data_IF_047158568990
#
_entry.id   IF_047158568990
#
_cell.length_a   1.000
_cell.length_b   1.000
_cell.length_c   1.000
_cell.angle_alpha   90.00
_cell.angle_beta   90.00
_cell.angle_gamma   90.00
#
_symmetry.space_group_name_H-M   'P 1'
#
loop_
_entity.id
_entity.type
_entity.pdbx_description
1 polymer ?
#
# COMPACT_ATOMS: atom_id res chain seq x y z
N UNK A 1 -13.08 -36.83 -23.86
CA UNK A 1 -12.67 -36.51 -22.17
C UNK A 1 -11.65 -36.48 -21.99
N UNK A 2 -10.91 -34.86 -22.30
CA UNK A 2 -9.39 -35.42 -21.98
C UNK A 2 -9.29 -33.73 -20.39
N UNK A 3 -9.24 -33.47 -19.47
CA UNK A 3 -8.83 -33.25 -18.28
C UNK A 3 -7.72 -32.07 -18.90
N UNK A 4 -7.65 -31.09 -19.10
CA UNK A 4 -6.52 -29.93 -18.63
C UNK A 4 -6.43 -29.95 -17.47
N UNK A 5 -4.76 -30.28 -16.70
CA UNK A 5 -4.63 -29.50 -15.55
C UNK A 5 -4.06 -28.04 -15.11
N UNK A 6 -5.05 -27.79 -14.11
CA UNK A 6 -4.66 -27.21 -13.70
C UNK A 6 -3.61 -26.34 -13.61
N UNK A 7 -3.28 -25.20 -13.89
CA UNK A 7 -2.04 -24.62 -13.68
C UNK A 7 -2.17 -23.82 -12.32
N UNK A 8 -0.93 -24.88 -11.40
CA UNK A 8 -1.20 -24.22 -10.10
C UNK A 8 0.37 -23.25 -10.62
N UNK A 9 -0.16 -21.92 -10.42
CA UNK A 9 0.95 -21.27 -10.31
C UNK A 9 1.31 -21.24 -8.77
N UNK A 10 2.32 -21.56 -8.27
CA UNK A 10 2.85 -21.51 -6.91
C UNK A 10 3.07 -20.25 -6.11
N UNK A 11 1.91 -19.63 -6.15
CA UNK A 11 1.79 -17.84 -6.20
C UNK A 11 2.66 -17.74 -4.32
N UNK A 12 4.24 -17.64 -4.19
CA UNK A 12 5.06 -17.83 -3.14
C UNK A 12 4.81 -16.28 -2.56
N UNK A 13 3.49 -15.88 -2.08
CA UNK A 13 3.56 -14.67 -1.22
C UNK A 13 4.23 -14.49 0.11
N UNK A 14 5.03 -13.98 0.27
CA UNK A 14 6.03 -13.99 0.97
C UNK A 14 5.51 -12.66 2.43
N UNK A 15 5.61 -13.46 3.90
CA UNK A 15 5.61 -11.97 4.59
C UNK A 15 6.53 -12.15 5.59
N UNK A 16 7.21 -10.78 5.91
CA UNK A 16 7.92 -10.40 6.66
C UNK A 16 7.14 -9.81 7.82
N UNK A 17 7.65 -9.99 8.94
CA UNK A 17 7.36 -9.37 10.32
C UNK A 17 8.41 -8.02 11.28
N UNK A 18 7.70 -7.43 11.26
CA UNK A 18 8.90 -6.15 11.71
C UNK A 18 8.56 -6.54 13.40
N UNK A 19 9.91 -6.26 14.41
CA UNK A 19 9.44 -6.23 15.71
C UNK A 19 9.23 -5.27 16.61
N UNK A 20 9.51 -3.98 15.69
CA UNK A 20 9.06 -2.90 16.41
C UNK A 20 7.25 -2.81 16.93
N UNK A 21 7.09 -2.44 18.21
CA UNK A 21 6.10 -1.52 18.63
C UNK A 21 5.30 -0.36 18.13
N UNK A 22 5.09 -0.29 17.50
CA UNK A 22 3.97 0.77 16.45
C UNK A 22 2.89 1.22 17.85
N UNK A 23 2.65 2.77 17.65
CA UNK A 23 1.95 3.20 18.43
C UNK A 23 1.30 4.02 16.92
N UNK A 24 -0.52 4.21 16.98
CA UNK A 24 -1.06 5.35 16.22
C UNK A 24 -1.48 6.42 16.90
N UNK A 25 -1.41 7.46 16.28
CA UNK A 25 -1.13 8.79 16.99
C UNK A 25 -2.49 9.46 15.78
N UNK A 26 -3.53 10.06 16.09
CA UNK A 26 -4.50 10.75 15.49
C UNK A 26 -5.15 11.81 15.77
N UNK A 27 -4.27 13.10 15.15
CA UNK A 27 -4.67 13.88 15.32
C UNK A 27 -5.18 15.26 13.99
N UNK A 28 -6.64 15.94 14.45
CA UNK A 28 -7.33 16.47 13.87
C UNK A 28 -6.54 17.51 12.98
N UNK A 29 -7.29 17.73 11.78
CA UNK A 29 -6.77 19.00 11.23
C UNK A 29 -6.80 20.10 11.83
N UNK A 30 -7.79 20.67 12.63
CA UNK A 30 -7.67 21.89 13.31
C UNK A 30 -6.28 21.89 14.28
N UNK A 31 -6.04 21.08 14.86
CA UNK A 31 -4.83 20.53 15.56
C UNK A 31 -3.67 20.38 15.09
N UNK A 32 -3.34 20.15 13.76
CA UNK A 32 -1.96 19.78 13.42
C UNK A 32 -1.37 20.81 13.21
N UNK A 33 -1.43 22.19 13.24
CA UNK A 33 -0.18 23.32 13.51
C UNK A 33 0.50 23.31 14.73
N UNK A 34 -0.47 22.85 15.87
CA UNK A 34 0.34 22.65 17.38
C UNK A 34 1.00 21.24 17.26
N UNK A 35 1.12 20.62 16.32
CA UNK A 35 1.38 19.28 16.66
C UNK A 35 2.74 18.94 15.10
N UNK A 36 3.29 20.03 14.60
CA UNK A 36 3.69 20.22 13.22
C UNK A 36 5.77 20.11 13.92
N UNK A 37 5.19 20.68 15.09
CA UNK A 37 7.06 20.40 15.22
C UNK A 37 7.10 19.05 16.43
N UNK A 38 6.59 18.26 16.88
CA UNK A 38 6.91 16.68 17.03
C UNK A 38 6.53 16.13 16.45
N UNK A 39 5.71 16.27 14.88
CA UNK A 39 6.13 15.58 13.49
C UNK A 39 7.16 15.63 13.01
N UNK A 40 8.17 16.88 12.63
CA UNK A 40 9.30 17.10 12.21
C UNK A 40 10.41 16.63 12.97
N UNK A 41 10.13 16.55 14.44
CA UNK A 41 10.92 15.85 15.67
C UNK A 41 10.67 14.41 15.38
N UNK A 42 9.58 13.69 14.98
CA UNK A 42 9.53 12.22 14.64
C UNK A 42 9.89 11.88 13.64
N UNK A 43 9.55 12.93 12.28
CA UNK A 43 10.31 12.18 10.95
C UNK A 43 11.90 12.72 10.93
N UNK A 44 12.60 13.48 11.87
CA UNK A 44 14.19 13.62 11.84
C UNK A 44 14.63 13.34 13.25
N UNK A 45 14.29 12.32 13.58
CA UNK A 45 14.97 11.72 14.78
C UNK A 45 16.03 11.01 15.16
N UNK A 46 16.71 10.47 13.48
CA UNK A 46 18.13 10.15 13.80
C UNK A 46 18.72 11.39 13.53
N UNK A 47 18.30 13.02 13.82
CA UNK A 47 19.16 14.06 13.91
C UNK A 47 19.54 14.61 14.96
N UNK A 48 20.91 14.03 15.90
CA UNK A 48 21.27 14.49 16.67
C UNK A 48 21.35 15.80 17.30
N UNK A 49 20.96 16.19 18.43
CA UNK A 49 20.68 17.58 18.72
C UNK A 49 22.03 17.72 19.44
N UNK A 50 22.51 19.22 19.04
CA UNK A 50 23.61 19.93 19.40
C UNK A 50 24.01 20.04 21.06
N UNK A 51 25.21 19.30 21.21
CA UNK A 51 25.08 18.98 22.78
C UNK A 51 26.28 20.36 22.76
N UNK A 52 25.78 21.23 24.03
CA UNK A 52 26.83 21.61 24.59
C UNK A 52 28.06 21.70 24.84
N UNK A 53 29.01 21.82 24.15
CA UNK A 53 30.50 21.76 24.98
C UNK A 53 30.73 21.32 26.23
N UNK A 54 30.78 20.14 27.07
CA UNK A 54 30.93 20.20 28.17
C UNK A 54 32.44 19.64 28.24
N UNK A 55 33.53 20.17 29.42
CA UNK A 55 34.33 19.90 29.23
C UNK A 55 35.33 18.87 29.22
N UNK A 56 36.55 18.39 28.38
CA UNK A 56 37.70 17.74 28.31
C UNK A 56 37.02 16.70 29.39
N UNK A 57 37.04 14.99 28.84
CA UNK A 57 38.00 13.72 29.11
C UNK A 57 37.38 12.90 30.38
N UNK A 58 36.43 12.61 29.45
CA UNK A 58 36.36 10.50 29.90
C UNK A 58 35.17 10.02 28.67
N UNK A 59 35.67 8.74 28.43
CA UNK A 59 34.80 7.80 27.62
C UNK A 59 34.81 7.85 26.08
N UNK A 60 35.29 7.80 25.29
CA UNK A 60 35.51 7.60 24.05
C UNK A 60 35.11 6.00 23.25
N UNK A 61 34.13 5.69 24.23
CA UNK A 61 33.79 4.21 24.02
C UNK A 61 32.30 4.12 24.24
N UNK A 62 31.91 5.27 24.16
CA UNK A 62 29.85 5.04 24.36
C UNK A 62 28.85 5.76 23.19
N UNK A 63 29.71 6.50 22.35
CA UNK A 63 28.87 7.32 21.31
C UNK A 63 28.78 6.40 20.23
N UNK A 64 29.45 5.50 19.81
CA UNK A 64 29.48 4.57 18.79
C UNK A 64 28.77 3.56 18.72
N UNK A 65 28.06 3.63 19.84
CA UNK A 65 26.72 2.60 20.36
C UNK A 65 25.10 3.50 19.85
N UNK A 66 25.50 4.59 19.37
CA UNK A 66 24.10 5.07 18.70
C UNK A 66 24.17 4.97 17.33
N UNK A 67 24.47 3.93 16.46
CA UNK A 67 24.29 4.13 15.00
C UNK A 67 22.86 4.07 15.14
N UNK A 68 22.49 5.25 13.64
CA UNK A 68 21.30 5.42 13.42
C UNK A 68 20.55 4.12 12.77
N UNK A 69 19.52 3.98 13.77
CA UNK A 69 19.17 2.66 13.35
C UNK A 69 17.63 3.65 12.93
N UNK A 70 17.36 3.41 11.83
CA UNK A 70 15.95 3.62 10.98
C UNK A 70 15.20 2.89 12.07
N UNK A 71 13.54 3.43 11.85
CA UNK A 71 12.63 3.22 12.75
C UNK A 71 12.65 1.79 11.65
N UNK A 72 11.79 0.53 12.27
CA UNK A 72 11.71 -0.35 11.55
C UNK A 72 10.30 -0.35 10.87
N UNK A 73 9.58 0.95 11.01
CA UNK A 73 8.13 1.17 10.47
C UNK A 73 7.87 2.71 10.83
N UNK A 74 7.37 3.83 9.85
CA UNK A 74 7.20 5.08 10.62
C UNK A 74 6.42 5.38 9.41
N UNK A 75 4.86 5.54 9.64
CA UNK A 75 3.97 6.18 8.38
C UNK A 75 4.09 7.52 9.23
N UNK A 76 4.14 8.61 8.25
CA UNK A 76 2.90 9.75 8.46
C UNK A 76 2.14 9.70 6.98
N UNK A 77 0.75 10.03 7.43
CA UNK A 77 -0.30 10.41 6.27
C UNK A 77 -1.04 11.47 6.72
N UNK A 78 -1.23 12.67 6.07
CA UNK A 78 -2.06 14.52 6.28
C UNK A 78 -3.19 13.52 4.97
N UNK A 79 -4.48 13.74 5.50
CA UNK A 79 -5.52 13.71 4.86
C UNK A 79 -6.36 14.83 4.63
N UNK A 80 -7.43 14.89 3.70
CA UNK A 80 -8.62 15.86 4.04
C UNK A 80 -9.55 15.76 4.97
N UNK A 81 -9.13 14.21 5.89
CA UNK A 81 -9.85 14.25 6.96
C UNK A 81 -9.42 14.25 8.66
N UNK A 82 -8.01 13.67 8.63
CA UNK A 82 -6.95 14.15 9.48
C UNK A 82 -5.68 13.64 9.26
N UNK A 83 -4.77 13.94 10.05
CA UNK A 83 -3.06 13.61 10.24
C UNK A 83 -3.46 12.23 11.28
N UNK A 84 -2.59 11.55 10.74
CA UNK A 84 -2.48 10.43 11.39
C UNK A 84 -0.74 9.76 11.17
N UNK A 85 -0.22 9.56 12.45
CA UNK A 85 0.68 8.84 12.41
C UNK A 85 1.40 7.46 13.07
N UNK A 86 1.98 6.62 11.91
CA UNK A 86 2.21 5.23 12.90
C UNK A 86 3.69 5.42 13.08
N UNK A 87 3.81 5.18 14.41
CA UNK A 87 5.08 5.74 14.56
C UNK A 87 5.61 4.02 15.76
N UNK A 88 7.30 3.92 16.05
CA UNK A 88 7.69 3.34 17.57
C UNK A 88 7.21 4.37 18.97
N UNK A 89 6.76 3.05 19.49
CA UNK A 89 6.10 3.42 20.95
C UNK A 89 6.27 4.43 21.34
N UNK A 90 8.00 4.29 21.68
CA UNK A 90 8.80 5.37 22.84
C UNK A 90 8.70 6.49 21.22
N UNK A 91 9.12 7.19 19.94
CA UNK A 91 8.61 8.25 19.93
C UNK A 91 7.39 8.75 20.00
N UNK A 92 6.30 7.87 19.89
CA UNK A 92 4.80 8.38 20.14
C UNK A 92 5.02 9.13 21.66
N UNK A 93 5.18 8.05 22.92
CA UNK A 93 5.75 9.01 24.31
C UNK A 93 6.30 9.71 24.49
N UNK A 94 7.30 10.16 23.97
CA UNK A 94 8.35 10.73 23.87
C UNK A 94 8.11 12.65 23.33
N UNK A 95 7.57 12.43 21.85
CA UNK A 95 7.27 13.82 21.42
C UNK A 95 5.71 14.42 21.30
N UNK A 96 4.58 13.15 21.44
CA UNK A 96 3.38 13.41 21.46
C UNK A 96 2.99 13.10 22.74
N UNK A 97 2.84 12.47 23.00
CA UNK A 97 2.33 12.14 24.59
C UNK A 97 2.19 13.46 25.43
N UNK A 98 3.66 14.44 25.71
CA UNK A 98 3.97 15.14 26.65
C UNK A 98 2.59 16.64 26.20
N UNK A 99 2.27 16.76 24.60
CA UNK A 99 1.60 17.83 24.56
C UNK A 99 -0.13 17.10 24.43
N UNK A 100 -0.01 15.84 23.75
CA UNK A 100 -1.66 15.51 23.97
C UNK A 100 -2.47 15.83 25.32
N UNK A 101 -1.44 15.33 26.26
CA UNK A 101 -1.59 15.30 27.97
C UNK A 101 -1.85 16.65 28.73
N UNK A 102 -1.19 17.91 27.77
CA UNK A 102 -1.29 19.39 28.25
C UNK A 102 -2.47 19.68 27.18
N UNK A 103 -3.04 19.05 26.03
CA UNK A 103 -4.64 19.67 25.60
C UNK A 103 -5.45 19.16 26.47
N UNK A 104 -5.35 17.31 27.32
CA UNK A 104 -6.49 16.99 27.48
C UNK A 104 -6.77 17.37 28.96
N UNK A 105 -5.30 18.06 29.95
CA UNK A 105 -5.29 18.63 30.98
C UNK A 105 -6.63 19.94 30.26
N UNK A 106 -6.37 20.97 29.26
CA UNK A 106 -6.58 21.98 29.26
C UNK A 106 -8.09 22.10 28.91
N UNK A 107 -8.55 21.35 27.83
CA UNK A 107 -9.83 21.41 27.27
C UNK A 107 -10.39 19.93 27.07
N UNK A 108 -11.35 20.31 28.44
CA UNK A 108 -11.96 18.97 29.15
C UNK A 108 -12.92 18.12 28.27
N UNK A 109 -13.47 19.18 27.23
CA UNK A 109 -14.97 18.87 26.38
C UNK A 109 -13.71 18.35 24.97
N UNK A 110 -12.33 17.88 25.10
CA UNK A 110 -11.55 18.04 23.40
C UNK A 110 -11.05 16.59 23.75
N UNK A 111 -11.82 15.75 24.77
CA UNK A 111 -10.79 14.17 25.01
C UNK A 111 -11.04 13.12 23.85
N UNK A 112 -11.92 13.18 23.14
CA UNK A 112 -12.34 12.25 22.24
C UNK A 112 -12.28 12.52 20.72
N UNK A 113 -11.16 13.86 20.44
CA UNK A 113 -11.06 14.11 19.41
C UNK A 113 -9.34 14.11 19.06
N UNK A 114 -8.17 14.06 20.05
CA UNK A 114 -6.71 13.54 19.78
C UNK A 114 -6.49 12.69 20.98
N UNK A 115 -6.03 11.42 20.09
CA UNK A 115 -5.64 10.04 20.73
C UNK A 115 -4.55 9.49 20.24
N UNK A 116 -3.34 9.38 21.08
CA UNK A 116 -2.60 7.94 21.19
C UNK A 116 -3.29 6.74 21.33
N UNK A 117 -3.03 5.71 20.10
CA UNK A 117 -3.66 4.25 20.34
C UNK A 117 -2.77 3.58 21.73
N UNK A 118 -3.73 2.26 22.57
CA UNK A 118 -3.47 2.37 23.67
C UNK A 118 -3.00 0.83 23.39
N UNK A 119 -3.27 0.12 22.71
CA UNK A 119 -2.64 -1.30 21.74
C UNK A 119 -1.31 -0.95 20.97
N UNK A 120 -0.36 -1.63 21.03
CA UNK A 120 0.82 -1.77 20.30
C UNK A 120 0.28 -2.57 19.23
N UNK A 121 0.87 -2.09 17.84
CA UNK A 121 0.34 -2.40 16.63
C UNK A 121 1.98 -3.23 15.79
N UNK A 122 1.95 -4.10 15.33
CA UNK A 122 3.01 -4.43 14.34
C UNK A 122 2.83 -4.38 12.61
N UNK A 123 3.84 -3.73 12.31
CA UNK A 123 3.44 -4.09 10.57
C UNK A 123 4.18 -5.26 10.10
N UNK A 124 3.42 -5.53 9.42
CA UNK A 124 3.94 -7.10 8.10
C UNK A 124 3.97 -6.50 6.99
N UNK A 125 5.26 -6.84 6.30
CA UNK A 125 5.46 -6.43 4.81
C UNK A 125 5.11 -7.92 3.52
N UNK A 126 4.51 -7.55 2.62
CA UNK A 126 4.42 -8.48 2.27
C UNK A 126 4.26 -8.27 0.48
N UNK A 127 5.56 -9.35 0.14
CA UNK A 127 5.67 -9.29 -0.81
C UNK A 127 4.95 -10.31 -1.94
N UNK A 128 4.67 -10.02 -2.85
CA UNK A 128 3.76 -10.58 -3.99
C UNK A 128 4.08 -10.93 -5.32
N UNK A 129 5.14 -11.41 -6.10
CA UNK A 129 5.07 -11.59 -7.28
C UNK A 129 4.17 -12.04 -8.53
N UNK A 130 4.03 -11.51 -9.50
CA UNK A 130 3.28 -11.75 -10.61
C UNK A 130 1.55 -11.97 -10.06
N UNK A 131 0.94 -10.62 -8.85
CA UNK A 131 -0.10 -10.32 -8.71
C UNK A 131 -0.16 -9.37 -8.66
N UNK A 132 -1.53 -8.94 -9.56
CA UNK A 132 -2.15 -7.54 -9.77
C UNK A 132 -2.60 -6.95 -8.28
N UNK A 133 -2.10 -5.46 -8.33
CA UNK A 133 -2.61 -5.11 -7.21
C UNK A 133 -4.10 -5.29 -5.73
N UNK A 134 -4.56 -5.02 -6.76
CA UNK A 134 -6.65 -6.14 -6.15
C UNK A 134 -6.55 -6.89 -6.25
N UNK A 135 -5.97 -8.05 -6.71
CA UNK A 135 -6.01 -9.80 -6.27
C UNK A 135 -5.11 -9.62 -5.06
N UNK A 136 -4.16 -8.94 -4.86
CA UNK A 136 -3.08 -9.08 -4.05
C UNK A 136 -4.16 -8.73 -2.39
N UNK A 137 -4.43 -7.87 -2.43
CA UNK A 137 -5.69 -6.86 -1.26
C UNK A 137 -6.31 -7.86 -1.03
N UNK A 138 -6.99 -8.87 -1.92
CA UNK A 138 -8.41 -9.35 -1.79
C UNK A 138 -7.73 -10.65 -1.11
N UNK A 139 -6.62 -11.49 -1.77
CA UNK A 139 -6.55 -12.97 -1.29
C UNK A 139 -5.59 -12.73 0.68
N UNK A 140 -4.97 -11.63 0.52
CA UNK A 140 -4.54 -11.13 1.65
C UNK A 140 -5.09 -10.70 2.53
N UNK A 141 -6.17 -9.76 2.60
CA UNK A 141 -7.21 -9.19 3.44
C UNK A 141 -8.54 -9.86 3.83
N UNK A 142 -9.19 -11.10 3.22
CA UNK A 142 -10.23 -11.40 2.97
C UNK A 142 -10.39 -12.68 4.01
N UNK A 143 -8.45 -13.33 4.43
CA UNK A 143 -8.84 -14.70 5.14
C UNK A 143 -8.87 -13.46 6.81
N UNK A 144 -8.12 -12.62 7.04
CA UNK A 144 -8.31 -11.90 8.08
C UNK A 144 -9.16 -11.34 8.34
N UNK A 145 -10.31 -10.74 7.46
CA UNK A 145 -11.54 -10.18 7.90
C UNK A 145 -12.86 -11.24 8.24
N UNK A 146 -12.23 -12.41 7.61
CA UNK A 146 -12.81 -13.75 7.76
C UNK A 146 -12.63 -13.83 9.37
N UNK A 147 -11.68 -14.26 9.68
CA UNK A 147 -11.14 -14.34 11.34
C UNK A 147 -11.43 -12.92 12.26
N UNK A 148 -12.20 -12.14 11.53
CA UNK A 148 -12.81 -10.96 12.35
C UNK A 148 -11.63 -9.93 12.94
N UNK A 149 -10.30 -10.06 12.33
CA UNK A 149 -9.22 -9.45 12.73
C UNK A 149 -9.29 -7.43 12.03
N UNK A 150 -9.22 -6.63 12.98
CA UNK A 150 -9.04 -5.15 12.46
C UNK A 150 -7.56 -5.25 11.84
N UNK A 151 -7.32 -4.45 10.89
CA UNK A 151 -6.11 -4.29 10.01
C UNK A 151 -6.37 -2.72 9.55
N UNK A 152 -5.02 -2.02 9.42
CA UNK A 152 -4.92 -1.32 8.67
C UNK A 152 -3.91 -1.92 7.70
N UNK A 153 -4.20 -0.96 6.12
CA UNK A 153 -3.70 -1.50 5.21
C UNK A 153 -2.89 -0.13 4.55
N UNK A 154 -1.72 -0.29 3.84
CA UNK A 154 -0.99 0.96 3.14
C UNK A 154 0.02 0.05 2.07
N UNK A 155 -0.54 0.80 0.38
CA UNK A 155 0.45 0.35 -0.31
C UNK A 155 1.73 1.19 -0.21
N UNK A 156 2.44 0.98 -0.09
CA UNK A 156 3.93 1.54 -0.61
C UNK A 156 4.47 1.46 -2.29
N UNK A 157 5.96 2.41 -2.61
CA UNK A 157 5.88 2.10 -4.13
C UNK A 157 6.43 0.85 -3.75
N UNK A 158 7.19 -0.02 -3.00
CA UNK A 158 7.88 -0.91 -2.86
C UNK A 158 6.93 -2.58 -2.50
N UNK A 159 5.94 -2.23 -1.68
CA UNK A 159 5.18 -3.36 -0.67
C UNK A 159 4.19 -2.92 -0.39
N UNK A 160 3.25 -3.83 -0.37
CA UNK A 160 2.09 -3.90 0.74
C UNK A 160 2.76 -3.93 2.28
N UNK A 161 1.64 -3.13 3.21
CA UNK A 161 2.18 -3.29 4.44
C UNK A 161 0.92 -3.53 5.41
N UNK A 162 0.78 -4.27 6.12
CA UNK A 162 -0.35 -4.78 6.28
C UNK A 162 -0.49 -4.43 8.25
N UNK A 163 -0.89 -3.83 9.36
CA UNK A 163 -0.98 -3.31 10.08
C UNK A 163 -1.56 -3.82 11.11
N UNK A 164 -1.54 -4.53 12.06
CA UNK A 164 -2.35 -5.71 12.89
C UNK A 164 -1.79 -5.30 14.51
N UNK A 165 -2.98 -5.31 15.33
CA UNK A 165 -3.13 -5.24 16.53
C UNK A 165 -1.92 -6.13 17.27
N UNK A 166 -0.80 -6.13 18.18
CA UNK A 166 0.29 -6.52 18.69
C UNK A 166 -0.48 -8.27 19.46
N UNK A 167 -1.62 -7.69 20.15
CA UNK A 167 -2.27 -8.58 20.67
C UNK A 167 -3.08 -9.99 19.61
N UNK A 168 -2.85 -10.17 18.19
CA UNK A 168 -3.21 -10.42 17.25
C UNK A 168 -2.41 -11.38 16.63
N UNK A 169 -1.17 -11.06 16.81
CA UNK A 169 -0.30 -11.48 16.13
C UNK A 169 0.00 -13.24 15.75
N UNK A 170 -0.42 -13.91 16.65
CA UNK A 170 -0.38 -15.38 16.72
C UNK A 170 -1.89 -15.88 15.23
N UNK A 171 -2.98 -15.00 15.81
CA UNK A 171 -4.03 -15.24 15.25
C UNK A 171 -3.60 -14.93 13.84
N UNK A 172 -3.03 -14.16 13.50
CA UNK A 172 -2.73 -13.68 12.14
C UNK A 172 -1.97 -14.47 11.38
N UNK A 173 -0.63 -14.79 12.12
CA UNK A 173 -0.09 -15.75 11.52
C UNK A 173 -1.02 -17.02 11.17
N UNK A 174 -1.28 -18.02 12.03
CA UNK A 174 -1.68 -19.18 11.78
C UNK A 174 -3.40 -18.74 10.59
N UNK A 175 -3.57 -17.49 10.61
CA UNK A 175 -4.51 -17.58 9.86
C UNK A 175 -4.46 -17.67 8.39
N UNK A 176 -2.70 -16.92 8.12
CA UNK A 176 -2.38 -16.60 6.64
C UNK A 176 -1.53 -17.86 6.25
N UNK A 177 -0.57 -18.51 7.43
CA UNK A 177 -0.29 -20.10 6.86
C UNK A 177 -1.53 -21.06 6.45
N UNK A 178 -2.52 -21.16 7.33
CA UNK A 178 -4.38 -22.12 6.82
C UNK A 178 -4.69 -21.52 5.54
N UNK A 179 -4.04 -20.53 4.83
CA UNK A 179 -4.02 -20.08 3.14
C UNK A 179 -2.63 -20.32 2.57
N UNK A 180 -1.37 -21.00 2.89
CA UNK A 180 -0.54 -21.03 1.90
C UNK A 180 0.39 -20.02 2.30
N UNK A 181 0.73 -18.70 2.68
CA UNK A 181 1.11 -17.70 2.80
C UNK A 181 2.57 -18.29 3.71
N UNK A 182 3.79 -17.93 3.59
CA UNK A 182 4.63 -17.92 4.20
C UNK A 182 5.53 -17.00 4.93
N UNK A 183 5.76 -17.32 6.48
CA UNK A 183 6.58 -16.37 6.94
C UNK A 183 8.43 -16.27 6.72
N UNK A 184 8.41 -15.31 6.29
CA UNK A 184 10.06 -15.42 6.50
C UNK A 184 10.70 -15.01 8.00
N UNK A 185 11.45 -14.99 8.66
CA UNK A 185 12.02 -14.44 9.87
C UNK A 185 13.48 -14.13 9.67
N UNK A 186 13.05 -12.58 9.87
CA UNK A 186 14.57 -11.71 9.08
C UNK A 186 15.66 -12.46 10.26
N UNK A 187 16.66 -12.56 9.31
CA UNK A 187 17.87 -13.63 9.67
C UNK A 187 18.59 -13.02 10.62
N UNK A 188 18.98 -11.38 11.11
CA UNK A 188 19.42 -10.92 12.34
C UNK A 188 19.69 -11.70 13.52
N UNK A 189 17.87 -12.06 13.41
CA UNK A 189 17.65 -12.59 14.82
C UNK A 189 18.81 -13.90 15.23
N UNK A 190 18.80 -14.70 14.15
CA UNK A 190 20.02 -16.04 14.63
C UNK A 190 21.52 -15.41 14.74
N UNK A 191 21.76 -14.27 14.79
CA UNK A 191 23.45 -13.89 14.66
C UNK A 191 23.61 -13.99 16.32
N UNK A 192 22.84 -14.03 17.09
CA UNK A 192 23.07 -13.39 18.43
C UNK A 192 22.81 -14.42 19.93
N UNK A 193 22.33 -15.82 19.23
CA UNK A 193 22.10 -17.00 20.07
C UNK A 193 22.97 -18.05 20.32
N UNK A 194 24.27 -18.26 19.70
CA UNK A 194 25.20 -18.83 20.11
C UNK A 194 26.22 -19.29 20.93
N UNK A 195 25.48 -18.54 22.25
CA UNK A 195 25.95 -19.01 23.66
C UNK A 195 25.02 -19.61 24.65
N UNK A 196 24.13 -20.41 24.03
CA UNK A 196 23.16 -21.09 24.97
C UNK A 196 23.29 -22.92 24.96
N UNK A 197 24.44 -23.57 24.27
CA UNK A 197 24.32 -24.71 24.36
C UNK A 197 24.73 -25.87 26.06
N UNK A 198 23.57 -26.08 26.65
CA UNK A 198 24.11 -27.16 27.49
C UNK A 198 22.56 -26.95 28.50
N UNK A 199 21.90 -28.31 28.30
CA UNK A 199 21.06 -28.88 28.78
C UNK A 199 19.43 -29.22 28.77
N UNK A 200 19.08 -30.72 28.67
CA UNK A 200 17.55 -31.36 28.70
C UNK A 200 17.36 -30.97 27.40
N UNK A 201 16.31 -32.70 27.35
CA UNK A 201 15.27 -32.99 26.29
C UNK A 201 14.13 -32.45 27.20
N UNK A 202 12.57 -32.33 26.33
CA UNK A 202 11.40 -32.76 26.78
C UNK A 202 10.62 -32.60 25.95
N UNK A 203 9.61 -33.15 25.45
CA UNK A 203 7.79 -32.68 24.42
C UNK A 203 7.21 -32.96 25.27
N UNK A 204 5.95 -33.11 25.15
CA UNK A 204 5.15 -31.36 25.66
C UNK A 204 4.13 -31.94 26.97
N UNK A 205 3.94 -31.33 27.21
CA UNK A 205 2.74 -31.38 28.59
C UNK A 205 1.71 -30.11 28.55
N UNK A 206 0.43 -30.30 28.02
CA UNK A 206 -0.69 -29.31 28.04
C UNK A 206 -1.39 -29.36 29.58
N UNK A 207 -1.19 -27.99 30.30
CA UNK A 207 -2.04 -27.44 31.12
C UNK A 207 -2.59 -26.29 30.82
N UNK A 208 -4.01 -26.13 31.17
CA UNK A 208 -5.54 -24.85 31.11
C UNK A 208 -5.04 -23.81 31.74
N UNK A 209 -5.02 -22.63 31.71
CA UNK A 209 -5.28 -21.71 32.13
C UNK A 209 -5.88 -20.61 31.62
N UNK A 210 -7.33 -20.33 31.23
CA UNK A 210 -8.03 -19.42 30.38
C UNK A 210 -8.70 -18.70 31.27
N UNK A 211 -8.37 -17.70 31.57
CA UNK A 211 -9.27 -16.45 32.55
C UNK A 211 -8.79 -14.61 31.54
N UNK A 212 -8.51 -14.47 31.05
CA UNK A 212 -8.51 -13.01 30.05
C UNK A 212 -8.79 -12.52 29.06
N UNK A 213 -10.24 -13.24 28.52
CA UNK A 213 -11.44 -12.42 27.33
C UNK A 213 -11.83 -11.72 27.68
N UNK A 214 -10.78 -10.66 27.27
CA UNK A 214 -11.94 -9.26 26.53
C UNK A 214 -12.98 -9.44 25.74
N UNK A 215 -13.80 -8.79 25.78
CA UNK A 215 -15.41 -9.22 24.65
C UNK A 215 -15.24 -10.05 23.17
N UNK A 216 -15.77 -10.49 22.83
CA UNK A 216 -15.57 -11.08 21.62
C UNK A 216 -16.45 -10.00 20.65
N UNK A 217 -15.36 -10.25 19.61
CA UNK A 217 -15.79 -9.22 18.46
C UNK A 217 -17.92 -8.97 18.68
N UNK A 218 -18.11 -7.64 18.30
CA UNK A 218 -19.45 -7.40 18.86
C UNK A 218 -20.74 -8.42 17.68
N UNK A 219 -19.99 -8.82 16.57
CA UNK A 219 -20.68 -9.49 15.29
C UNK A 219 -19.97 -11.24 15.60
N UNK A 220 -20.32 -11.95 15.38
CA UNK A 220 -20.18 -13.17 14.71
C UNK A 220 -19.20 -13.09 13.19
N UNK A 221 -17.91 -13.47 12.87
CA UNK A 221 -17.44 -13.62 12.11
C UNK A 221 -18.44 -13.69 10.33
N UNK A 222 -17.95 -13.13 9.88
CA UNK A 222 -19.03 -13.90 8.30
C UNK A 222 -18.23 -15.33 7.32
N UNK A 223 -19.75 -15.43 7.07
CA UNK A 223 -19.45 -17.01 6.47
C UNK A 223 -19.23 -16.73 5.12
N UNK A 224 -18.98 -16.37 4.28
CA UNK A 224 -18.89 -16.08 2.47
C UNK A 224 -18.05 -14.53 2.27
N UNK A 225 -17.53 -14.40 1.34
CA UNK A 225 -17.38 -12.93 0.69
C UNK A 225 -18.52 -12.14 0.65
N UNK A 226 -19.71 -12.67 -0.17
CA UNK A 226 -20.73 -11.58 -0.13
C UNK A 226 -21.42 -11.55 0.81
N UNK A 227 -21.43 -12.05 2.32
CA UNK A 227 -22.08 -11.87 3.19
C UNK A 227 -20.89 -10.93 3.76
N UNK A 228 -19.71 -10.66 3.72
CA UNK A 228 -18.90 -9.51 4.40
C UNK A 228 -19.03 -8.18 3.05
N UNK A 229 -19.16 -8.81 2.47
CA UNK A 229 -19.38 -7.05 1.47
C UNK A 229 -20.79 -6.50 1.65
N UNK A 230 -21.84 -7.01 1.66
CA UNK A 230 -23.46 -6.74 1.95
C UNK A 230 -22.93 -6.55 3.67
N UNK A 231 -22.32 -7.07 4.54
CA UNK A 231 -22.40 -6.26 5.97
C UNK A 231 -21.30 -5.18 5.66
N UNK A 232 -20.07 -5.11 4.79
CA UNK A 232 -19.19 -3.60 5.00
C UNK A 232 -20.31 -2.47 4.82
N UNK A 233 -20.80 -2.76 4.03
CA UNK A 233 -21.78 -1.78 3.16
C UNK A 233 -22.98 -0.89 3.82
N UNK A 234 -23.72 -2.28 4.54
CA UNK A 234 -24.61 -2.18 5.18
C UNK A 234 -24.11 -1.06 6.78
N UNK A 235 -22.77 -1.64 7.19
CA UNK A 235 -22.09 -0.84 8.10
C UNK A 235 -21.64 0.21 7.76
N UNK A 236 -21.13 1.23 6.55
CA UNK A 236 -21.11 2.37 6.21
C UNK A 236 -22.29 2.87 5.53
N UNK A 237 -23.33 2.05 5.13
CA UNK A 237 -24.90 3.18 5.16
C UNK A 237 -25.50 3.45 6.36
N UNK A 238 -25.37 2.43 7.57
CA UNK A 238 -25.75 2.98 8.84
C UNK A 238 -25.12 4.03 9.14
N UNK A 239 -23.87 3.72 9.54
CA UNK A 239 -22.87 5.39 9.67
C UNK A 239 -23.06 6.48 8.73
N UNK A 240 -23.52 6.67 7.55
CA UNK A 240 -23.56 7.46 6.93
C UNK A 240 -22.24 7.71 6.36
N UNK A 241 -21.67 6.82 6.05
CA UNK A 241 -20.38 6.98 5.44
C UNK A 241 -20.44 6.93 3.73
N UNK A 242 -20.29 8.04 2.63
CA UNK A 242 -20.05 7.78 1.60
C UNK A 242 -18.80 7.62 0.87
N UNK A 243 -18.54 7.59 -0.57
CA UNK A 243 -17.71 7.82 -0.82
C UNK A 243 -17.39 9.43 -1.50
N UNK A 244 -16.21 9.88 -1.31
CA UNK A 244 -16.22 11.09 -1.88
C UNK A 244 -14.48 11.57 -2.14
N UNK A 245 -15.35 12.22 -3.26
CA UNK A 245 -13.92 12.06 -4.41
C UNK A 245 -13.60 13.54 -4.81
N UNK A 246 -12.70 14.29 -4.43
CA UNK A 246 -12.01 15.54 -5.18
C UNK A 246 -11.07 15.75 -5.99
N UNK A 247 -11.69 15.54 -7.43
CA UNK A 247 -11.08 15.16 -8.71
C UNK A 247 -9.87 16.65 -8.74
N UNK A 248 -10.08 17.76 -7.45
CA UNK A 248 -8.78 18.59 -7.33
C UNK A 248 -7.34 18.01 -7.03
N UNK A 249 -7.58 17.29 -6.04
CA UNK A 249 -6.58 16.18 -5.62
C UNK A 249 -5.53 15.41 -6.67
N UNK A 250 -5.29 15.95 -7.59
CA UNK A 250 -4.52 15.07 -8.45
C UNK A 250 -2.80 14.30 -7.91
N UNK A 251 -2.86 12.87 -7.37
CA UNK A 251 -2.12 12.43 -6.45
C UNK A 251 -0.75 12.02 -7.24
N UNK A 252 0.65 11.65 -7.37
CA UNK A 252 1.67 11.28 -7.82
C UNK A 252 2.06 9.93 -6.74
N UNK A 253 2.34 8.99 -6.95
CA UNK A 253 3.38 8.05 -6.24
C UNK A 253 4.67 7.87 -6.67
N UNK A 254 6.09 8.14 -5.49
CA UNK A 254 6.73 8.14 -5.75
C UNK A 254 7.79 7.28 -4.53
N UNK A 255 9.24 7.10 -5.06
CA UNK A 255 9.95 6.98 -4.22
C UNK A 255 11.42 7.93 -3.99
N UNK A 256 12.08 7.90 -2.89
CA UNK A 256 13.37 8.56 -2.54
C UNK A 256 14.15 8.19 -3.46
N UNK A 257 14.45 9.11 -4.22
CA UNK A 257 15.87 8.58 -5.31
C UNK A 257 17.15 9.19 -4.19
N UNK A 258 17.76 7.71 -4.36
CA UNK A 258 19.11 7.64 -3.54
C UNK A 258 20.69 8.15 -4.70
N UNK A 259 20.78 9.30 -5.17
CA UNK A 259 21.72 9.91 -5.91
C UNK A 259 22.77 9.04 -5.11
N UNK A 260 23.74 8.46 -6.41
CA UNK A 260 25.03 7.86 -5.96
C UNK A 260 25.13 6.97 -4.69
N UNK A 261 26.17 6.06 -4.53
CA UNK A 261 25.89 5.13 -3.20
C UNK A 261 26.95 5.67 -2.22
N UNK A 262 25.99 6.95 -1.74
CA UNK A 262 26.20 7.36 -0.28
C UNK A 262 25.42 7.03 0.98
N UNK A 263 26.03 6.60 1.78
CA UNK A 263 25.37 5.71 2.57
C UNK A 263 23.95 6.82 3.52
N UNK A 264 23.84 8.11 2.63
CA UNK A 264 22.38 8.86 3.80
C UNK A 264 20.79 8.30 3.39
N UNK A 265 20.61 8.68 4.46
CA UNK A 265 19.17 8.40 4.42
C UNK A 265 18.24 9.11 3.66
N UNK A 266 16.99 7.92 3.42
CA UNK A 266 16.41 9.18 2.23
C UNK A 266 15.82 9.58 2.94
N UNK A 267 15.48 10.12 4.30
CA UNK A 267 14.69 11.01 5.37
C UNK A 267 15.94 12.37 5.43
N UNK A 268 17.01 12.41 5.33
CA UNK A 268 18.27 13.11 5.08
C UNK A 268 18.25 13.70 3.94
N UNK A 269 17.86 12.82 2.71
CA UNK A 269 17.83 13.26 1.66
C UNK A 269 16.54 14.32 0.77
N UNK A 270 15.22 13.75 1.36
CA UNK A 270 13.71 14.78 1.73
C UNK A 270 14.38 15.57 2.80
N UNK A 271 14.53 16.22 3.53
CA UNK A 271 14.95 16.87 4.80
C UNK A 271 14.01 17.90 4.44
N UNK A 272 15.14 18.66 3.48
CA UNK A 272 14.77 20.46 3.60
C UNK A 272 13.46 20.49 2.41
N UNK A 273 12.57 19.47 1.38
CA UNK A 273 11.80 19.40 0.47
C UNK A 273 10.40 18.54 1.42
N UNK A 274 10.69 18.34 2.57
CA UNK A 274 9.49 18.10 3.52
C UNK A 274 9.32 19.13 4.36
N UNK A 275 10.37 19.70 4.68
CA UNK A 275 10.12 20.37 6.06
C UNK A 275 9.37 22.07 4.99
N UNK A 276 9.57 22.37 4.23
CA UNK A 276 9.10 23.28 3.06
C UNK A 276 7.87 22.83 3.02
N UNK A 277 7.54 21.67 2.59
CA UNK A 277 6.01 21.04 1.94
C UNK A 277 5.36 21.17 3.32
N UNK A 278 5.79 20.83 4.60
CA UNK A 278 4.86 20.74 5.36
C UNK A 278 4.44 21.86 6.57
N UNK A 279 5.82 23.12 6.33
CA UNK A 279 5.56 24.20 7.13
C UNK A 279 4.78 25.30 5.82
N UNK A 280 4.96 25.68 4.77
CA UNK A 280 4.80 26.46 3.63
C UNK A 280 3.69 26.22 2.87
N UNK A 281 3.89 25.01 2.31
CA UNK A 281 2.77 24.60 0.91
C UNK A 281 1.48 24.08 1.77
N UNK A 282 1.59 23.20 3.13
CA UNK A 282 0.57 22.80 3.59
C UNK A 282 0.09 21.64 3.17
N UNK A 283 0.34 20.37 2.85
CA UNK A 283 -0.38 19.25 1.88
C UNK A 283 -2.01 19.23 2.66
N UNK A 284 -2.21 19.47 1.58
CA UNK A 284 -4.44 18.28 1.97
C UNK A 284 -4.17 17.07 1.59
N UNK A 285 -3.31 16.65 1.26
CA UNK A 285 -2.67 14.80 1.16
C UNK A 285 -1.33 15.12 1.02
N UNK A 286 -0.70 13.99 1.86
CA UNK A 286 0.63 13.77 1.88
C UNK A 286 0.38 12.81 2.55
N UNK A 287 0.92 11.01 1.80
CA UNK A 287 1.65 9.93 2.61
C UNK A 287 3.13 9.80 2.56
N UNK A 288 4.00 9.28 3.46
CA UNK A 288 5.30 8.92 3.57
C UNK A 288 5.40 8.02 4.47
N UNK A 289 6.08 6.90 4.06
CA UNK A 289 6.26 5.80 4.96
C UNK A 289 8.09 5.33 4.71
N UNK A 290 8.35 5.44 5.74
CA UNK A 290 9.98 4.90 6.40
C UNK A 290 9.43 3.78 6.94
N UNK A 291 10.80 2.86 6.38
CA UNK A 291 10.61 1.77 6.77
C UNK A 291 12.04 0.85 6.40
N UNK A 292 12.47 0.32 7.51
CA UNK A 292 14.22 -0.62 7.20
C UNK A 292 14.05 -1.28 6.00
N UNK A 293 12.54 -2.22 5.86
CA UNK A 293 13.09 -3.17 4.67
C UNK A 293 12.37 -2.94 3.08
N UNK A 294 12.06 -1.75 3.04
CA UNK A 294 11.91 -0.74 1.71
C UNK A 294 13.52 -0.45 1.53
N UNK A 295 13.89 -0.13 0.01
CA UNK A 295 15.22 0.41 -0.52
C UNK A 295 15.26 2.16 -0.47
N UNK A 296 14.52 2.26 -0.21
CA UNK A 296 13.78 3.83 0.36
C UNK A 296 12.26 4.59 0.27
N UNK A 297 12.60 5.49 1.43
CA UNK A 297 11.32 6.16 1.42
C UNK A 297 9.96 6.36 0.40
N UNK A 298 8.97 6.01 0.62
CA UNK A 298 7.72 5.75 -0.34
C UNK A 298 7.12 7.38 0.26
N UNK A 299 6.47 7.88 -1.12
CA UNK A 299 5.90 9.06 -0.66
C UNK A 299 4.48 9.42 -1.86
N UNK A 300 3.38 9.54 -1.47
CA UNK A 300 2.48 9.89 -2.18
C UNK A 300 1.28 11.08 -1.86
N UNK A 301 2.28 11.74 -2.94
CA UNK A 301 1.96 13.41 -2.89
C UNK A 301 0.73 14.28 -3.65
N UNK A 302 0.26 15.41 -3.19
CA UNK A 302 -0.30 16.55 -4.41
C UNK A 302 0.65 16.53 -5.37
N UNK A 303 0.24 16.21 -6.48
CA UNK A 303 1.38 16.62 -8.02
C UNK A 303 1.77 18.10 -8.11
N UNK A 304 0.91 19.16 -7.46
CA UNK A 304 1.49 20.20 -6.70
C UNK A 304 2.88 20.27 -6.73
N UNK A 305 3.40 19.86 -5.03
CA UNK A 305 4.41 19.88 -4.74
C UNK A 305 5.77 18.89 -5.27
N UNK A 306 5.84 18.98 -5.92
CA UNK A 306 6.81 18.09 -6.95
C UNK A 306 7.80 19.35 -7.55
N UNK A 307 7.41 19.99 -7.51
CA UNK A 307 8.46 21.51 -7.74
C UNK A 307 9.59 21.41 -6.22
N UNK A 308 9.17 20.85 -5.27
CA UNK A 308 9.74 21.02 -3.86
C UNK A 308 10.47 19.68 -4.03
N UNK A 309 10.43 18.83 -4.89
CA UNK A 309 11.45 17.85 -4.74
C UNK A 309 12.56 17.79 -6.20
N UNK A 310 12.34 18.07 -7.04
CA UNK A 310 13.46 18.92 -7.78
C UNK A 310 14.95 19.72 -7.31
N UNK A 311 15.78 19.35 -8.03
CA UNK A 311 17.35 20.25 -7.74
C UNK A 311 17.08 21.36 -8.21
N UNK A 312 17.58 22.55 -7.75
CA UNK A 312 17.56 23.66 -7.76
C UNK A 312 18.36 24.37 -9.40
N UNK A 313 17.57 24.60 -10.32
CA UNK A 313 18.31 25.66 -11.06
C UNK A 313 19.33 25.22 -11.96
N UNK A 314 18.91 23.84 -12.62
CA UNK A 314 19.95 23.83 -13.85
C UNK A 314 19.31 24.41 -15.43
N UNK A 315 19.51 25.43 -15.49
CA UNK A 315 19.41 26.22 -16.21
C UNK A 315 19.85 25.48 -17.61
N UNK A 316 20.15 24.36 -17.82
CA UNK A 316 20.07 23.31 -19.24
C UNK A 316 19.58 22.55 -19.52
N UNK A 317 18.37 22.75 -20.60
CA UNK A 317 17.81 21.82 -21.12
C UNK A 317 17.80 21.29 -21.80
N UNK A 318 18.68 19.39 -20.88
CA UNK A 318 18.72 18.45 -21.61
C UNK A 318 17.67 17.64 -20.06
N UNK A 319 17.75 16.68 -21.21
CA UNK A 319 16.42 15.90 -20.75
C UNK A 319 15.65 14.61 -19.31
N UNK A 320 17.38 14.76 -18.92
CA UNK A 320 17.39 13.54 -18.45
C UNK A 320 16.56 13.96 -16.34
N UNK A 321 16.09 12.74 -16.32
CA UNK A 321 15.05 12.78 -14.81
C UNK A 321 16.22 12.78 -13.53
N UNK A 322 17.64 12.70 -13.86
CA UNK A 322 18.68 12.82 -12.79
C UNK A 322 18.49 13.61 -11.67
N UNK A 323 17.99 14.51 -12.24
CA UNK A 323 17.89 15.74 -11.55
C UNK A 323 16.90 15.84 -10.00
N UNK A 324 15.83 14.62 -10.40
CA UNK A 324 14.57 14.79 -9.15
C UNK A 324 15.18 14.18 -7.79
N UNK A 325 15.04 14.77 -6.40
CA UNK A 325 14.92 13.66 -5.45
C UNK A 325 14.06 12.67 -5.38
N UNK A 326 13.15 12.66 -6.59
CA UNK A 326 11.91 11.51 -6.87
C UNK A 326 11.84 10.37 -7.53
N UNK A 327 12.18 9.12 -7.29
CA UNK A 327 11.75 7.94 -8.74
C UNK A 327 10.60 7.65 -8.64
N UNK A 328 9.91 7.37 -10.09
CA UNK A 328 8.40 7.07 -10.38
C UNK A 328 7.90 8.04 -10.92
N UNK A 329 6.61 7.57 -11.95
CA UNK A 329 5.95 8.47 -12.51
C UNK A 329 5.50 9.94 -11.97
N UNK A 330 5.94 10.61 -12.94
CA UNK A 330 5.45 12.07 -12.37
C UNK A 330 3.96 12.08 -13.11
N UNK A 331 3.76 11.47 -14.11
CA UNK A 331 2.62 11.88 -15.13
C UNK A 331 1.22 11.02 -14.96
N UNK A 332 1.68 9.77 -14.14
CA UNK A 332 0.74 9.25 -14.28
C UNK A 332 -0.14 9.89 -12.65
N UNK A 333 -1.62 10.08 -12.79
CA UNK A 333 -2.35 10.01 -11.85
C UNK A 333 -3.21 9.50 -11.17
N UNK A 334 -3.02 9.78 -9.80
CA UNK A 334 -4.11 8.62 -8.79
C UNK A 334 -4.50 9.94 -8.37
N UNK A 335 -6.21 9.39 -8.10
CA UNK A 335 -7.14 10.20 -7.56
C UNK A 335 -8.00 10.05 -6.11
N UNK A 336 -7.69 10.19 -5.22
CA UNK A 336 -8.12 9.60 -4.10
C UNK A 336 -9.91 9.26 -4.13
N UNK A 337 -10.26 8.23 -3.64
CA UNK A 337 -11.82 8.21 -3.13
C UNK A 337 -11.38 7.81 -1.63
N UNK A 338 -11.68 9.22 -1.08
CA UNK A 338 -12.26 8.71 0.31
C UNK A 338 -13.32 8.70 1.09
N UNK A 339 -13.12 7.82 2.11
CA UNK A 339 -14.01 7.19 3.41
C UNK A 339 -13.79 8.03 4.28
N UNK A 340 -15.00 8.32 4.92
CA UNK A 340 -14.92 9.40 6.07
C UNK A 340 -15.22 8.35 6.99
N UNK A 341 -14.07 7.30 7.79
CA UNK A 341 -14.48 6.41 8.93
C UNK A 341 -14.18 6.92 10.41
N UNK A 342 -14.33 8.56 10.65
CA UNK A 342 -14.69 8.98 12.27
C UNK A 342 -15.83 8.65 12.96
N UNK A 343 -16.52 8.21 12.61
CA UNK A 343 -17.79 7.37 13.17
C UNK A 343 -17.71 5.60 13.33
N UNK A 344 -16.64 4.94 12.78
CA UNK A 344 -16.28 3.96 13.30
C UNK A 344 -15.19 3.72 14.29
N UNK A 345 -15.68 2.40 15.05
CA UNK A 345 -13.93 2.34 15.80
C UNK A 345 -12.89 1.66 15.38
N UNK A 346 -11.59 1.88 15.89
CA UNK A 346 -10.53 1.30 15.56
C UNK A 346 -10.49 0.03 15.15
N UNK A 347 -11.44 -0.59 15.94
CA UNK A 347 -11.63 -1.97 15.83
C UNK A 347 -12.98 -2.62 14.88
N UNK A 348 -13.18 -1.68 13.95
CA UNK A 348 -13.56 -1.77 12.73
C UNK A 348 -12.95 -3.15 12.03
N UNK A 349 -13.59 -4.39 11.42
CA UNK A 349 -13.12 -5.34 10.43
C UNK A 349 -13.66 -5.59 9.21
N UNK A 350 -13.16 -6.05 8.07
CA UNK A 350 -13.51 -6.14 6.73
C UNK A 350 -13.51 -4.96 5.88
N UNK A 351 -13.50 -3.81 6.13
CA UNK A 351 -14.11 -2.17 5.18
C UNK A 351 -13.14 -2.54 3.90
N UNK A 352 -11.66 -2.86 4.51
CA UNK A 352 -10.94 -2.97 2.81
C UNK A 352 -11.11 -4.31 2.08
N UNK A 353 -11.14 -5.56 2.53
CA UNK A 353 -11.76 -6.68 2.07
C UNK A 353 -13.31 -6.01 1.10
N UNK A 354 -13.97 -5.53 1.99
CA UNK A 354 -15.52 -5.43 1.60
C UNK A 354 -15.17 -4.84 0.17
N UNK A 355 -14.71 -3.49 0.30
CA UNK A 355 -14.10 -2.52 -1.21
C UNK A 355 -13.52 -2.81 -2.04
N UNK A 356 -12.29 -3.47 -1.37
CA UNK A 356 -11.38 -4.18 -2.66
C UNK A 356 -12.43 -5.08 -3.33
N UNK A 357 -12.96 -5.89 -2.48
CA UNK A 357 -14.02 -7.25 -3.64
C UNK A 357 -15.25 -6.28 -4.34
N UNK A 358 -15.78 -5.20 -3.89
CA UNK A 358 -16.60 -4.67 -4.78
C UNK A 358 -15.93 -4.28 -6.28
N UNK A 359 -14.61 -4.11 -5.87
CA UNK A 359 -14.25 -2.92 -6.88
C UNK A 359 -13.66 -4.32 -8.16
N UNK A 360 -13.15 -5.32 -7.42
CA UNK A 360 -12.97 -6.40 -8.62
C UNK A 360 -14.17 -7.44 -9.12
N UNK A 361 -15.31 -7.28 -8.38
CA UNK A 361 -16.45 -7.85 -8.86
C UNK A 361 -16.74 -6.84 -10.23
N UNK A 362 -16.75 -5.33 -10.24
CA UNK A 362 -16.27 -4.27 -11.35
C UNK A 362 -15.47 -4.38 -11.97
N UNK A 363 -14.53 -5.13 -11.86
CA UNK A 363 -13.50 -5.08 -13.26
C UNK A 363 -14.23 -6.73 -14.08
N UNK A 364 -14.35 -7.79 -13.32
CA UNK A 364 -14.52 -8.92 -14.23
C UNK A 364 -16.11 -9.23 -14.69
N UNK A 365 -16.58 -8.43 -14.38
CA UNK A 365 -18.36 -7.91 -14.69
C UNK A 365 -18.70 -7.59 -16.29
N UNK A 366 -17.39 -6.97 -17.20
CA UNK A 366 -17.73 -7.03 -18.42
C UNK A 366 -16.60 -8.15 -19.38
N UNK A 367 -15.95 -8.37 -18.70
CA UNK A 367 -14.97 -9.57 -19.63
C UNK A 367 -15.80 -10.76 -20.27
N UNK A 368 -16.84 -10.86 -19.78
CA UNK A 368 -18.08 -11.62 -20.09
C UNK A 368 -18.87 -10.91 -21.16
N UNK A 369 -18.99 -9.54 -21.58
CA UNK A 369 -20.18 -8.87 -21.84
C UNK A 369 -19.29 -8.67 -23.37
N UNK A 370 -18.35 -7.65 -23.13
CA UNK A 370 -17.35 -7.47 -24.76
C UNK A 370 -17.12 -9.05 -25.39
N UNK A 371 -17.21 -10.26 -24.86
CA UNK A 371 -16.64 -11.47 -25.84
C UNK A 371 -18.23 -11.58 -26.24
N UNK A 372 -19.09 -11.55 -25.73
CA UNK A 372 -20.63 -11.90 -26.48
C UNK A 372 -20.68 -10.89 -28.07
N UNK A 373 -20.78 -9.80 -27.73
CA UNK A 373 -20.53 -9.43 -29.26
C UNK A 373 -20.10 -9.72 -30.23
N UNK A 374 -19.00 -10.60 -30.74
CA UNK A 374 -18.29 -11.57 -31.18
C UNK A 374 -19.64 -12.15 -32.29
N UNK A 375 -20.09 -12.41 -31.48
CA UNK A 375 -21.34 -13.94 -32.45
C UNK A 375 -22.36 -13.69 -32.53
N UNK A 376 -22.71 -12.16 -32.76
CA UNK A 376 -24.38 -11.60 -33.38
C UNK A 376 -24.10 -11.63 -34.76
N UNK A 377 -23.18 -11.82 -35.53
CA UNK A 377 -23.43 -11.17 -37.21
C UNK A 377 -23.39 -12.04 -38.35
N UNK A 378 -23.22 -13.39 -37.17
CA UNK A 378 -23.43 -14.72 -38.35
C UNK A 378 -24.48 -15.43 -38.39
N UNK A 379 -25.29 -14.67 -38.83
CA UNK A 379 -27.02 -15.71 -39.14
C UNK A 379 -28.35 -15.06 -40.26
N UNK A 380 -28.30 -15.56 -41.61
CA UNK A 380 -28.99 -14.88 -42.53
C UNK A 380 -28.00 -13.75 -43.48
N UNK A 381 -27.88 -14.41 -44.61
CA UNK A 381 -28.66 -14.31 -45.98
C UNK A 381 -27.74 -15.29 -46.92
N UNK A 382 -28.92 -16.52 -46.89
CA UNK A 382 -28.73 -17.02 -48.70
C UNK A 382 -29.51 -16.45 -49.83
N UNK A 383 -28.73 -16.17 -50.84
CA UNK A 383 -28.84 -15.36 -51.76
C UNK A 383 -28.15 -15.04 -53.29
N UNK A 384 -28.30 -16.00 -54.59
CA UNK A 384 -27.56 -15.85 -55.21
C UNK A 384 -27.40 -15.13 -56.43
N UNK A 385 -26.44 -14.72 -57.01
CA UNK A 385 -25.98 -14.56 -58.31
C UNK A 385 -24.67 -13.49 -58.35
N UNK A 386 -24.03 -14.03 -59.12
CA UNK A 386 -22.78 -13.10 -60.40
C UNK A 386 -21.89 -12.18 -59.87
N UNK A 387 -20.75 -12.46 -59.84
CA UNK A 387 -19.68 -12.43 -60.14
C UNK A 387 -19.37 -11.18 -60.94
N UNK A 388 -17.80 -10.63 -60.17
CA UNK A 388 -16.45 -10.01 -60.83
C UNK A 388 -15.08 -9.86 -60.08
N UNK A 389 -14.44 -10.33 -60.84
CA UNK A 389 -13.19 -9.72 -60.54
C UNK A 389 -12.91 -8.68 -59.28
N UNK A 390 -11.69 -8.58 -58.33
CA UNK A 390 -10.80 -9.59 -58.03
C UNK A 390 -9.97 -8.91 -56.91
N UNK A 391 -8.51 -8.91 -56.42
CA UNK A 391 -7.25 -10.09 -57.09
C UNK A 391 -6.42 -10.69 -55.81
N UNK A 392 -6.13 -11.58 -56.06
CA UNK A 392 -5.00 -12.27 -55.11
C UNK A 392 -4.16 -12.44 -53.92
N UNK A 393 -3.20 -13.33 -53.42
CA UNK A 393 -3.04 -13.60 -52.35
C UNK A 393 -1.18 -13.70 -52.00
N UNK A 394 -1.02 -13.89 -51.05
CA UNK A 394 0.11 -13.54 -51.23
C UNK A 394 1.30 -14.43 -51.49
N UNK A 395 2.24 -14.38 -51.90
CA UNK A 395 3.55 -14.73 -51.83
C UNK A 395 4.99 -14.90 -50.68
N UNK A 396 5.44 -16.45 -50.67
CA UNK A 396 6.89 -16.56 -50.29
C UNK A 396 7.48 -16.91 -51.30
N UNK A 397 8.76 -17.32 -51.07
CA UNK A 397 9.98 -18.26 -52.15
C UNK A 397 10.96 -18.54 -51.68
N UNK A 398 11.78 -19.36 -52.26
CA UNK A 398 12.99 -20.30 -51.17
C UNK A 398 13.71 -20.39 -52.85
N UNK A 399 15.16 -20.73 -52.58
CA UNK A 399 16.10 -21.59 -52.77
C UNK A 399 17.48 -21.57 -52.12
N UNK A 400 18.11 -22.12 -52.62
CA UNK A 400 19.39 -22.72 -52.54
C UNK A 400 20.71 -22.95 -52.82
N UNK A 401 21.55 -22.62 -51.79
CA UNK A 401 22.90 -23.37 -51.94
C UNK A 401 24.35 -22.71 -52.88
N UNK A 402 25.32 -22.47 -52.84
CA UNK A 402 26.47 -23.31 -52.99
C UNK A 402 28.15 -22.41 -53.10
N UNK A 403 29.32 -22.98 -52.45
CA UNK A 403 30.63 -22.84 -52.38
C UNK A 403 31.20 -22.12 -51.28
N UNK A 404 32.56 -22.60 -50.96
CA UNK A 404 33.44 -21.64 -50.45
C UNK A 404 34.80 -20.96 -51.02
N UNK A 405 35.65 -20.52 -50.42
CA UNK A 405 36.54 -20.76 -49.54
C UNK A 405 37.09 -19.73 -48.62
N UNK A 406 36.77 -19.95 -46.97
CA UNK A 406 38.63 -19.75 -46.24
C UNK A 406 38.75 -18.08 -45.92
N UNK A 407 39.09 -17.89 -45.18
CA UNK A 407 39.82 -17.14 -44.42
C UNK A 407 40.34 -15.40 -44.47
N UNK A 408 40.54 -14.77 -43.40
CA UNK A 408 40.30 -14.49 -41.92
C UNK A 408 40.20 -12.74 -41.75
N UNK A 409 40.30 -12.77 -39.99
CA UNK A 409 40.65 -11.26 -39.21
C UNK A 409 39.88 -9.88 -39.65
N UNK A 410 39.62 -9.52 -38.58
CA UNK A 410 38.61 -8.27 -38.18
C UNK A 410 38.27 -8.25 -36.62
N UNK A 411 38.35 -7.33 -36.26
CA UNK A 411 38.06 -7.05 -35.00
C UNK A 411 37.06 -6.03 -34.99
N UNK A 412 35.38 -6.28 -33.99
CA UNK A 412 35.07 -5.84 -33.24
C UNK A 412 33.82 -5.57 -32.62
N UNK A 413 33.42 -6.19 -31.67
CA UNK A 413 32.12 -6.46 -31.25
C UNK A 413 30.80 -5.31 -30.37
N UNK A 414 30.32 -4.43 -30.92
CA UNK A 414 29.34 -3.86 -30.53
C UNK A 414 27.74 -4.98 -29.97
N UNK A 415 28.09 -5.14 -29.09
CA UNK A 415 26.64 -5.58 -28.88
C UNK A 415 25.62 -4.96 -28.44
N UNK A 416 24.62 -4.53 -29.24
CA UNK A 416 23.31 -4.10 -29.36
C UNK A 416 22.22 -4.38 -28.44
N UNK A 417 22.16 -3.99 -27.33
CA UNK A 417 21.35 -4.10 -25.76
C UNK A 417 19.87 -4.00 -26.79
N UNK A 418 19.39 -5.58 -27.06
CA UNK A 418 17.52 -5.42 -27.54
C UNK A 418 17.35 -4.51 -26.34
N UNK A 419 16.72 -3.61 -26.34
CA UNK A 419 15.52 -3.16 -25.92
C UNK A 419 14.27 -3.62 -25.67
N UNK A 420 13.76 -4.44 -24.51
CA UNK A 420 12.88 -4.91 -24.04
C UNK A 420 11.89 -3.85 -23.65
N UNK A 421 11.34 -3.32 -24.43
CA UNK A 421 9.91 -3.01 -24.03
C UNK A 421 8.90 -3.96 -23.53
N UNK A 422 8.23 -3.74 -22.41
CA UNK A 422 6.78 -4.70 -22.12
C UNK A 422 6.07 -4.49 -23.03
N UNK A 423 5.30 -5.56 -23.53
CA UNK A 423 4.26 -5.02 -24.26
C UNK A 423 2.75 -4.79 -23.40
N UNK A 424 2.76 -3.40 -23.74
CA UNK A 424 1.50 -2.93 -22.85
C UNK A 424 0.46 -3.04 -22.70
N UNK A 425 0.18 -4.44 -23.93
CA UNK A 425 -1.00 -4.78 -24.86
C UNK A 425 -2.05 -5.77 -23.91
N UNK A 426 -1.83 -5.91 -22.79
CA UNK A 426 -2.22 -6.58 -21.46
C UNK A 426 -2.18 -6.32 -19.58
N UNK A 427 -1.64 -5.03 -19.89
CA UNK A 427 -1.98 -4.17 -18.50
C UNK A 427 -3.47 -3.26 -18.71
N UNK A 428 -4.54 -3.01 -19.12
CA UNK A 428 -5.02 -1.99 -19.52
C UNK A 428 -6.60 -2.38 -18.99
N UNK A 429 -6.77 -3.53 -18.55
CA UNK A 429 -8.42 -4.12 -17.84
C UNK A 429 -8.64 -4.05 -16.56
N UNK A 430 -7.03 -4.36 -15.31
CA UNK A 430 -7.08 -4.76 -14.63
C UNK A 430 -7.17 -3.29 -13.83
N UNK A 431 -7.78 -2.95 -12.44
CA UNK A 431 -8.09 -1.69 -11.84
C UNK A 431 -6.82 -1.32 -11.02
N UNK A 432 -5.85 -0.98 -11.20
CA UNK A 432 -4.64 -0.90 -10.28
C UNK A 432 -5.34 0.04 -9.24
N UNK A 433 -5.73 -0.54 -7.98
CA UNK A 433 -6.43 0.09 -6.79
C UNK A 433 -5.14 -0.41 -5.88
N UNK A 434 -4.52 1.02 -5.19
CA UNK A 434 -3.77 1.19 -4.05
C UNK A 434 -4.89 1.73 -2.81
N UNK A 435 -4.33 1.25 -1.85
CA UNK A 435 -4.85 1.18 -0.53
C UNK A 435 -4.24 2.06 0.38
N UNK A 436 -4.75 3.32 1.15
CA UNK A 436 -4.44 3.88 2.48
C UNK A 436 -5.22 3.84 3.44
N UNK A 437 -4.77 3.43 4.76
CA UNK A 437 -6.02 3.10 5.59
C UNK A 437 -5.30 3.91 6.86
N UNK A 438 -5.40 4.93 7.43
CA UNK A 438 -5.50 5.91 8.38
C UNK A 438 -6.24 5.83 9.29
N UNK A 439 -6.11 6.36 10.59
CA UNK A 439 -6.78 6.17 11.26
C UNK A 439 -8.21 6.02 11.71
N UNK A 440 -8.74 7.04 11.12
CA UNK A 440 -10.42 7.20 10.67
C UNK A 440 -10.68 8.00 8.92
N UNK A 441 -10.02 7.55 8.25
CA UNK A 441 -10.15 7.40 6.76
C UNK A 441 -9.40 6.46 6.26
N UNK A 442 -10.12 5.84 5.28
CA UNK A 442 -9.89 4.66 4.40
C UNK A 442 -9.67 5.38 2.91
N UNK A 443 -8.52 5.34 2.40
CA UNK A 443 -8.64 6.03 1.05
C UNK A 443 -8.21 4.68 -0.12
N UNK A 444 -9.54 4.78 -1.31
CA UNK A 444 -8.59 3.77 -2.43
C UNK A 444 -8.04 4.94 -3.53
N UNK A 445 -6.76 4.62 -4.02
CA UNK A 445 -6.09 5.16 -4.87
C UNK A 445 -6.69 4.46 -6.05
N UNK A 446 -7.27 5.43 -7.15
CA UNK A 446 -7.24 4.89 -8.85
C UNK A 446 -6.64 5.68 -9.31
N UNK A 447 -6.34 4.97 -10.91
CA UNK A 447 -5.87 5.78 -11.55
C UNK A 447 -7.38 6.99 -12.70
N UNK A 448 -6.55 8.35 -12.76
CA UNK A 448 -7.65 8.93 -13.27
C UNK A 448 -8.63 8.53 -14.34
N UNK A 449 -8.13 7.77 -15.05
CA UNK A 449 -9.60 6.99 -16.60
C UNK A 449 -9.79 5.67 -15.72
N UNK A 450 -9.58 5.60 -14.49
CA UNK A 450 -10.45 4.69 -13.68
C UNK A 450 -11.74 5.01 -12.64
N UNK A 451 -11.47 5.71 -12.18
CA UNK A 451 -11.84 6.69 -11.11
C UNK A 451 -13.72 6.64 -11.05
N UNK A 452 -14.25 6.25 -12.83
CA UNK A 452 -15.91 6.66 -12.98
C UNK A 452 -16.37 5.24 -12.57
N UNK A 453 -15.69 4.14 -13.15
CA UNK A 453 -15.58 2.69 -12.97
C UNK A 453 -15.67 2.40 -11.73
N UNK A 454 -14.69 2.88 -10.73
CA UNK A 454 -14.32 3.00 -8.94
C UNK A 454 -15.40 3.30 -8.48
N UNK A 455 -16.07 4.49 -8.69
CA UNK A 455 -17.20 5.76 -8.32
C UNK A 455 -18.69 4.97 -8.62
N UNK A 456 -18.78 4.69 -9.61
CA UNK A 456 -20.09 3.79 -9.93
C UNK A 456 -20.59 2.44 -9.12
N UNK A 457 -19.21 1.89 -9.18
CA UNK A 457 -19.34 0.25 -8.64
C UNK A 457 -19.80 0.37 -7.26
N UNK A 458 -18.82 1.46 -6.40
CA UNK A 458 -19.11 1.78 -4.68
C UNK A 458 -20.28 2.62 -4.58
N UNK A 459 -20.81 3.55 -5.35
CA UNK A 459 -22.43 4.15 -5.46
C UNK A 459 -23.44 3.29 -5.13
N UNK A 460 -23.44 2.00 -6.70
CA UNK A 460 -24.13 1.52 -7.00
C UNK A 460 -24.37 0.21 -5.58
N UNK A 461 -23.65 -0.15 -4.87
CA UNK A 461 -23.45 -0.93 -3.28
C UNK A 461 -23.94 0.61 -1.89
N UNK A 462 -24.09 1.29 -2.59
CA UNK A 462 -24.30 2.66 -1.03
C UNK A 462 -25.68 2.61 -1.53
N UNK A 463 -26.44 2.54 -2.30
CA UNK A 463 -27.63 3.11 -2.75
C UNK A 463 -28.34 1.36 -2.81
N UNK A 464 -30.08 1.46 -1.84
CA UNK A 464 -30.77 0.05 -2.36
C UNK A 464 -31.56 0.39 -3.31
N UNK A 465 -32.08 -0.62 -4.27
CA UNK A 465 -32.97 -0.78 -5.15
C UNK A 465 -34.03 -0.34 -4.95
N UNK A 466 -34.72 0.78 -4.13
CA UNK A 466 -36.43 1.64 -4.21
C UNK A 466 -37.20 0.77 -5.10
N UNK A 467 -36.71 1.04 -5.88
CA UNK A 467 -37.80 0.13 -7.03
C UNK A 467 -38.45 -1.47 -6.87
N UNK A 468 -37.75 -2.06 -6.09
CA UNK A 468 -38.05 -3.17 -5.42
C UNK A 468 -39.50 -2.93 -4.40
N UNK A 469 -39.47 -1.90 -3.71
CA UNK A 469 -40.45 -1.86 -2.65
C UNK A 469 -41.89 -1.36 -3.59
N UNK A 470 -41.78 0.07 -4.54
CA UNK A 470 -42.87 0.68 -5.29
C UNK A 470 -43.86 -0.85 -6.22
N UNK A 471 -43.29 -1.36 -6.76
CA UNK A 471 -43.33 -2.60 -7.22
C UNK A 471 -44.76 -3.54 -6.75
N UNK A 472 -45.05 -3.62 -5.43
CA UNK A 472 -45.82 -4.42 -4.66
C UNK A 472 -46.55 -3.90 -3.78
N UNK A 473 -46.75 -2.36 -4.34
CA UNK A 473 -48.04 -1.55 -3.29
C UNK A 473 -48.99 -1.07 -5.12
N UNK A 474 -49.34 -1.66 -6.30
CA UNK A 474 -50.46 -1.14 -7.09
C UNK A 474 -51.02 -2.68 -7.24
#
# INVERSE_FOLDING_TARGET
MASTPLKLVSLTTIVEIQEDRLALVHIPLDLYPFFLNPILQVLFHEVSPIAEARTEGQDFGRADMLKHTQPAFLNLSITPVECSIMCPRQLANQYFAPLVDKFLRSNSSSQSRLSISHDDFIAMQVYGEGLEAGQRVLELTRPLAMAGISIFFISTYFSDYIIVPLRSKTQVIETLEKRGFQFELSTEAFINNNQAQYGSCFSPVSSRSASSLSSPPATPPPSSLDELQVRTFSSLRKNHIIPSVDRSLRLVHCAAHHQFSSNTSSIEILREALTTTLIVDKPRFLSLTLTAADPAASLLLEKRLLPRFSHGNSTTADEDDESSLLLGSKEEILVPIMLDLRKLPLEATGIVCGVASRLADATHARDDEDTDVSTFLSRSYNGSGTSLDSAFKPFLSSSWGSGGPVRPLGLDASVATHRLQPDMDLSMDAVEISFLSTARAGTILVGEHELHRAVDALEAESHEPEAAIEALEI
#
